data_IF_193752235866
#
_entry.id   IF_193752235866
#
_cell.length_a   1.000
_cell.length_b   1.000
_cell.length_c   1.000
_cell.angle_alpha   90.00
_cell.angle_beta   90.00
_cell.angle_gamma   90.00
#
_symmetry.space_group_name_H-M   'P 1'
#
loop_
_entity.id
_entity.type
_entity.pdbx_description
1 polymer ?
#
# COMPACT_ATOMS: atom_id res chain seq x y z
N UNK A 1 -5.38 0.81 6.12
CA UNK A 1 -4.33 -0.21 5.86
C UNK A 1 -2.70 0.39 5.74
N UNK A 2 -2.41 -0.22 6.76
CA UNK A 2 -0.57 0.50 6.60
C UNK A 2 0.08 -0.85 5.71
N UNK A 3 1.01 0.14 4.99
CA UNK A 3 1.70 -0.80 4.46
C UNK A 3 3.46 0.32 3.87
N UNK A 4 4.53 -0.74 3.90
CA UNK A 4 5.38 0.28 3.00
C UNK A 4 4.73 0.53 1.31
N UNK A 5 5.65 1.30 0.36
CA UNK A 5 5.37 1.38 -0.79
C UNK A 5 5.21 0.23 -1.83
N UNK A 6 4.57 -0.31 -2.45
CA UNK A 6 4.63 -1.35 -3.47
C UNK A 6 4.46 -2.44 -2.99
N UNK A 7 3.98 -2.64 -1.67
CA UNK A 7 3.15 -4.15 -1.05
C UNK A 7 2.02 -4.38 -1.49
N UNK A 8 1.56 -4.18 -2.32
CA UNK A 8 -0.05 -4.66 -3.32
C UNK A 8 -0.78 -3.50 -2.39
N UNK A 9 -0.66 -2.97 -1.97
CA UNK A 9 -2.05 -1.89 -1.13
C UNK A 9 -3.06 -1.55 -2.75
N UNK A 10 -2.68 -1.14 -3.61
CA UNK A 10 -3.58 -1.00 -5.08
C UNK A 10 -4.54 -2.17 -4.92
N UNK A 11 -4.14 -3.27 -4.72
CA UNK A 11 -4.62 -4.47 -5.41
C UNK A 11 -5.59 -4.87 -3.80
N UNK A 12 -5.45 -4.72 -3.03
CA UNK A 12 -6.22 -5.01 -1.49
C UNK A 12 -7.08 -3.78 -1.55
N UNK A 13 -7.12 -2.85 -2.21
CA UNK A 13 -7.84 -1.84 -2.06
C UNK A 13 -8.62 -1.60 -3.13
N UNK A 14 -8.83 -2.14 -4.08
CA UNK A 14 -9.74 -2.56 -5.49
C UNK A 14 -10.54 -3.49 -4.73
N UNK A 15 -9.84 -4.45 -4.42
CA UNK A 15 -10.78 -5.87 -4.09
C UNK A 15 -12.06 -5.31 -2.89
N UNK A 16 -11.26 -4.91 -1.77
CA UNK A 16 -12.48 -4.21 -0.61
C UNK A 16 -13.24 -3.27 -1.59
N UNK A 17 -12.98 -2.45 -2.37
CA UNK A 17 -13.67 -0.99 -2.88
C UNK A 17 -14.64 -2.20 -3.53
N UNK A 18 -14.51 -3.40 -4.55
CA UNK A 18 -15.78 -3.86 -5.65
C UNK A 18 -16.53 -4.61 -4.70
N UNK A 19 -16.63 -4.70 -3.37
CA UNK A 19 -17.72 -5.12 -2.40
C UNK A 19 -18.68 -4.19 -2.22
N UNK A 20 -18.70 -2.94 -2.12
CA UNK A 20 -19.41 -2.20 -1.94
C UNK A 20 -19.88 -1.66 -0.25
N UNK A 21 -19.28 -2.38 0.58
CA UNK A 21 -19.13 -2.84 1.65
C UNK A 21 -18.01 -2.51 2.71
N UNK A 22 -16.96 -2.71 2.53
CA UNK A 22 -15.59 -2.64 3.07
C UNK A 22 -15.21 -0.92 2.83
N UNK A 23 -15.69 -0.05 2.70
CA UNK A 23 -15.24 0.99 2.29
C UNK A 23 -15.03 1.35 1.31
N UNK A 24 -13.66 2.43 0.74
CA UNK A 24 -13.63 2.42 -0.35
C UNK A 24 -12.10 3.41 0.08
N UNK A 25 -11.02 2.14 0.01
CA UNK A 25 -9.84 3.01 0.91
C UNK A 25 -8.94 3.33 -0.32
N UNK A 26 -8.25 4.31 -0.23
CA UNK A 26 -7.70 5.05 -0.90
C UNK A 26 -6.14 5.70 -0.35
N UNK A 27 -5.57 6.77 -0.99
CA UNK A 27 -4.57 7.37 -0.50
C UNK A 27 -4.78 8.76 -0.42
N UNK A 28 -5.32 9.06 0.77
CA UNK A 28 -6.44 10.27 0.82
C UNK A 28 -5.19 11.90 0.99
N UNK A 29 -4.01 10.79 1.80
CA UNK A 29 -3.00 12.00 2.17
C UNK A 29 -1.83 12.12 1.12
N UNK A 30 -2.35 11.59 -0.60
CA UNK A 30 -1.95 11.93 -1.40
C UNK A 30 -2.58 13.36 -2.15
N UNK A 31 -2.31 14.28 -1.93
CA UNK A 31 -2.89 15.43 -2.88
C UNK A 31 -2.77 15.72 -4.09
N UNK A 32 -1.53 15.54 -4.09
CA UNK A 32 -1.39 15.69 -5.91
C UNK A 32 -2.14 14.37 -6.72
N UNK A 33 -1.93 13.35 -6.16
CA UNK A 33 -2.36 12.26 -6.96
C UNK A 33 -4.27 11.90 -6.86
N UNK A 34 -4.67 12.29 -5.87
CA UNK A 34 -5.66 12.76 -5.53
C UNK A 34 -6.58 13.27 -6.72
N UNK A 35 -5.73 14.67 -6.94
CA UNK A 35 -6.18 15.70 -7.78
C UNK A 35 -6.39 15.36 -9.78
N UNK A 36 -4.99 14.53 -9.45
CA UNK A 36 -4.83 14.26 -11.26
C UNK A 36 -5.33 12.98 -11.57
N UNK A 37 -6.09 12.50 -10.43
CA UNK A 37 -6.71 10.74 -10.78
C UNK A 37 -8.37 10.72 -10.51
N UNK A 38 -8.72 11.44 -9.29
CA UNK A 38 -10.55 11.11 -8.98
C UNK A 38 -11.06 12.60 -8.66
N UNK A 39 -10.11 13.35 -8.20
CA UNK A 39 -10.96 14.41 -7.07
C UNK A 39 -10.32 15.88 -7.78
N UNK A 40 -10.54 16.69 -8.54
CA UNK A 40 -9.24 17.85 -9.25
C UNK A 40 -9.47 18.61 -8.06
N UNK A 41 -10.23 19.05 -7.76
CA UNK A 41 -10.35 19.80 -6.41
C UNK A 41 -10.04 19.08 -5.05
N UNK A 42 -9.28 18.50 -5.13
CA UNK A 42 -8.83 17.56 -3.35
C UNK A 42 -8.19 18.56 -2.47
N UNK A 43 -8.34 18.97 -1.47
CA UNK A 43 -7.30 19.52 -0.68
C UNK A 43 -5.98 19.06 -0.37
N UNK A 44 -5.19 20.24 -0.22
CA UNK A 44 -3.83 19.94 0.37
C UNK A 44 -3.79 20.23 1.84
N UNK A 45 -4.83 20.76 2.55
CA UNK A 45 -4.69 21.05 4.04
C UNK A 45 -5.26 19.65 4.79
N UNK A 46 -4.05 18.98 5.57
CA UNK A 46 -4.24 17.53 6.47
C UNK A 46 -5.64 17.91 6.78
N UNK A 47 -6.09 18.29 7.32
CA UNK A 47 -7.57 18.35 8.29
C UNK A 47 -9.12 18.16 7.23
N UNK A 48 -8.91 18.66 6.09
CA UNK A 48 -9.44 18.71 5.12
C UNK A 48 -9.63 17.43 4.54
N UNK A 49 -8.11 16.60 4.19
CA UNK A 49 -8.13 15.42 4.02
C UNK A 49 -8.32 14.39 4.76
N UNK A 50 -8.43 14.73 6.02
CA UNK A 50 -9.05 13.80 7.03
C UNK A 50 -10.60 13.58 6.53
N UNK A 51 -11.51 14.81 6.79
CA UNK A 51 -13.06 14.67 6.51
C UNK A 51 -13.43 14.07 4.85
N UNK A 52 -12.43 14.25 3.81
CA UNK A 52 -12.37 13.54 2.90
C UNK A 52 -12.32 11.95 2.88
N UNK A 53 -11.31 11.57 3.96
CA UNK A 53 -11.38 10.34 4.14
C UNK A 53 -12.39 9.64 4.66
N UNK A 54 -13.36 10.30 5.56
CA UNK A 54 -14.32 10.07 6.07
C UNK A 54 -15.42 10.16 4.88
N UNK A 55 -15.60 11.44 4.56
CA UNK A 55 -16.72 11.44 3.32
C UNK A 55 -16.34 10.33 2.26
N UNK A 56 -15.66 10.42 1.39
CA UNK A 56 -15.25 9.72 0.16
C UNK A 56 -14.85 8.26 0.52
N UNK A 57 -14.10 8.47 1.59
CA UNK A 57 -14.06 6.68 1.74
C UNK A 57 -15.16 5.66 2.20
N UNK A 58 -16.04 6.08 2.48
CA UNK A 58 -17.20 5.52 2.99
C UNK A 58 -17.88 5.33 2.07
N UNK A 59 -18.62 3.93 2.79
CA UNK A 59 -19.66 2.84 1.99
C UNK A 59 -21.09 2.83 2.66
N UNK A 60 -21.97 2.69 1.84
CA UNK A 60 -23.33 2.93 2.45
C UNK A 60 -24.00 2.58 3.77
N UNK A 61 -23.54 1.17 4.39
CA UNK A 61 -23.51 0.87 5.43
C UNK A 61 -22.24 1.87 6.72
N UNK A 62 -21.62 3.08 6.08
CA UNK A 62 -20.67 3.31 6.98
C UNK A 62 -19.40 3.14 7.32
N UNK A 63 -19.34 2.12 6.77
CA UNK A 63 -17.46 1.84 6.90
C UNK A 63 -16.96 2.57 6.37
N UNK A 64 -16.00 2.96 6.90
CA UNK A 64 -14.62 4.06 5.51
C UNK A 64 -13.89 3.36 5.75
N UNK A 65 -12.78 3.30 4.65
CA UNK A 65 -11.47 2.87 4.47
C UNK A 65 -10.18 4.49 3.84
N UNK A 66 -9.18 3.78 4.17
CA UNK A 66 -7.70 4.17 3.54
C UNK A 66 -6.54 3.75 3.81
N UNK A 67 -5.94 3.88 2.87
CA UNK A 67 -4.15 3.55 2.83
C UNK A 67 -3.45 4.82 3.20
N UNK A 68 -2.08 3.89 3.77
CA UNK A 68 -1.42 5.20 4.56
C UNK A 68 0.26 4.50 4.55
N UNK A 69 1.06 5.15 4.13
CA UNK A 69 2.39 4.91 4.35
C UNK A 69 3.24 5.66 5.50
N UNK A 70 4.47 4.83 6.05
CA UNK A 70 4.65 5.59 6.88
C UNK A 70 5.18 6.66 7.04
N UNK A 71 6.35 7.42 5.45
CA UNK A 71 6.25 8.56 5.28
C UNK A 71 5.49 9.97 5.62
N UNK A 72 4.24 9.22 4.83
CA UNK A 72 3.13 10.19 4.56
C UNK A 72 2.45 10.68 6.22
N UNK A 73 2.80 9.75 7.46
CA UNK A 73 2.16 10.07 8.40
C UNK A 73 3.04 11.55 9.11
N UNK A 74 4.96 11.23 8.84
CA UNK A 74 5.54 12.39 9.19
C UNK A 74 4.58 13.66 8.33
N UNK A 75 4.50 14.02 7.23
CA UNK A 75 3.77 14.93 6.74
C UNK A 75 2.63 15.62 7.09
N UNK A 76 1.88 15.03 7.60
CA UNK A 76 0.78 15.44 8.59
C UNK A 76 0.67 16.40 9.15
N UNK A 77 1.78 16.27 10.22
CA UNK A 77 2.07 17.37 11.42
C UNK A 77 0.58 17.12 12.49
N UNK A 78 -0.63 16.20 12.22
CA UNK A 78 -1.48 15.58 12.96
C UNK A 78 -1.47 14.26 13.40
N UNK A 79 -2.34 13.87 14.65
CA UNK A 79 -2.48 12.69 15.02
C UNK A 79 -4.21 12.03 14.52
N UNK A 80 -3.45 11.75 12.95
CA UNK A 80 -4.69 11.51 12.41
C UNK A 80 -5.89 10.34 13.11
N UNK A 81 -4.60 8.88 13.70
CA UNK A 81 -5.29 8.03 14.49
C UNK A 81 -6.18 8.30 15.86
N UNK A 82 -6.06 9.21 16.02
CA UNK A 82 -6.86 9.31 16.92
C UNK A 82 -8.06 10.85 16.68
N UNK A 83 -8.03 11.27 15.44
CA UNK A 83 -8.94 11.72 15.29
C UNK A 83 -9.82 11.40 14.19
N UNK A 84 -9.40 10.16 13.65
CA UNK A 84 -10.54 9.40 12.62
C UNK A 84 -11.24 8.38 13.69
N UNK A 85 -12.71 8.05 13.60
CA UNK A 85 -13.45 7.80 14.92
C UNK A 85 -13.48 6.11 14.40
N UNK A 86 -13.58 5.20 15.48
CA UNK A 86 -13.52 4.06 15.52
C UNK A 86 -12.29 3.10 14.56
N UNK A 87 -11.29 3.99 14.26
CA UNK A 87 -10.27 2.92 13.51
C UNK A 87 -10.14 1.50 13.75
N UNK A 88 -9.77 0.38 12.92
CA UNK A 88 -9.08 -0.80 12.75
C UNK A 88 -7.89 -0.51 11.92
N UNK A 89 -7.15 -1.30 12.23
CA UNK A 89 -5.48 -1.54 11.49
C UNK A 89 -5.78 -2.92 10.75
N UNK A 90 -4.94 -2.73 9.67
CA UNK A 90 -4.47 -3.74 8.88
C UNK A 90 -3.28 -3.62 8.29
N UNK A 91 -2.28 -4.03 8.63
CA UNK A 91 -0.85 -4.34 8.02
C UNK A 91 -0.68 -4.88 7.10
N UNK A 92 -0.45 -4.51 5.84
CA UNK A 92 -0.06 -5.29 4.49
C UNK A 92 1.20 -5.29 4.41
N UNK A 93 1.85 -6.61 3.99
CA UNK A 93 3.53 -6.59 3.64
C UNK A 93 3.46 -7.57 2.78
N UNK A 94 4.77 -7.40 2.01
CA UNK A 94 5.01 -8.05 0.86
C UNK A 94 6.09 -8.98 1.12
N UNK A 95 6.41 -10.45 1.04
CA UNK A 95 7.37 -10.92 1.81
C UNK A 95 8.08 -11.24 0.49
N UNK A 96 8.62 -11.08 -0.85
CA UNK A 96 9.37 -10.88 -1.75
C UNK A 96 9.99 -9.12 -1.49
N UNK A 97 10.62 -8.70 -0.74
CA UNK A 97 11.47 -7.49 -0.56
C UNK A 97 12.11 -7.24 -1.56
N UNK A 98 12.90 -7.61 -2.17
CA UNK A 98 13.63 -7.49 -3.32
C UNK A 98 12.71 -7.15 -4.49
N UNK A 99 12.00 -8.12 -4.60
CA UNK A 99 10.99 -7.77 -5.97
C UNK A 99 9.85 -6.58 -5.43
N UNK A 100 9.86 -6.24 -4.35
CA UNK A 100 9.20 -5.04 -3.79
C UNK A 100 9.80 -4.04 -4.27
N UNK A 101 11.34 -4.22 -4.21
CA UNK A 101 12.44 -2.56 -3.89
C UNK A 101 12.28 -2.09 -5.51
N UNK A 102 12.93 -3.68 -6.62
CA UNK A 102 12.71 -3.79 -8.13
C UNK A 102 11.51 -3.17 -8.69
N UNK A 103 10.14 -3.21 -7.48
CA UNK A 103 9.02 -2.26 -8.57
C UNK A 103 8.89 -1.24 -8.07
N UNK A 104 9.61 -0.63 -7.03
CA UNK A 104 10.02 0.57 -6.31
C UNK A 104 10.74 1.20 -7.01
N UNK A 105 11.74 1.12 -7.70
CA UNK A 105 13.08 1.51 -8.40
C UNK A 105 12.55 1.67 -9.79
N UNK A 106 11.71 1.03 -10.46
CA UNK A 106 11.13 0.95 -11.57
C UNK A 106 9.59 1.86 -11.65
N UNK A 107 8.87 2.27 -10.73
CA UNK A 107 8.30 3.20 -10.51
C UNK A 107 8.61 4.68 -10.05
N UNK A 108 9.93 4.83 -9.49
CA UNK A 108 10.85 6.01 -9.09
C UNK A 108 11.18 6.74 -10.68
N UNK A 109 11.55 5.40 -11.60
CA UNK A 109 12.21 6.08 -12.84
C UNK A 109 10.70 6.24 -14.07
N UNK A 110 9.95 5.47 -13.82
CA UNK A 110 8.90 6.10 -15.40
C UNK A 110 7.95 6.69 -14.33
N UNK A 111 7.48 6.82 -13.16
CA UNK A 111 6.35 7.97 -12.39
C UNK A 111 5.44 7.07 -12.18
N UNK A 112 5.27 5.78 -13.20
CA UNK A 112 3.94 4.68 -13.04
C UNK A 112 4.17 3.80 -11.91
N UNK A 113 2.85 4.61 -10.86
CA UNK A 113 3.21 4.42 -9.53
C UNK A 113 1.73 3.72 -9.35
N UNK A 114 0.95 3.07 -10.55
CA UNK A 114 -0.29 2.45 -10.67
C UNK A 114 -0.26 1.40 -11.48
N UNK A 115 -0.48 0.52 -11.70
CA UNK A 115 -0.76 -0.95 -12.70
C UNK A 115 -1.25 -0.21 -13.85
N UNK A 116 -2.07 1.11 -13.91
CA UNK A 116 -2.67 1.10 -15.17
C UNK A 116 -2.09 2.73 -15.71
N UNK A 117 -0.70 3.16 -15.19
CA UNK A 117 -0.37 4.33 -15.37
C UNK A 117 0.82 3.81 -16.48
N UNK A 118 1.16 4.44 -17.96
CA UNK A 118 2.09 4.27 -19.02
C UNK A 118 3.21 4.67 -18.38
N UNK A 119 4.10 3.82 -18.46
CA UNK A 119 5.52 4.11 -18.31
C UNK A 119 6.20 5.11 -19.45
N UNK A 120 6.75 6.48 -18.35
CA UNK A 120 6.63 7.99 -19.24
C UNK A 120 8.17 7.17 -19.68
N UNK A 121 9.00 6.24 -19.44
CA UNK A 121 10.31 6.57 -19.70
C UNK A 121 10.64 4.95 -19.67
N UNK A 122 11.62 4.81 -20.65
CA UNK A 122 12.44 3.45 -20.27
C UNK A 122 12.87 3.20 -19.14
N UNK A 123 13.05 1.85 -18.04
CA UNK A 123 13.86 1.62 -16.90
C UNK A 123 14.90 1.28 -17.40
N UNK A 124 15.55 1.88 -16.26
CA UNK A 124 17.49 0.98 -16.62
C UNK A 124 17.47 0.87 -15.11
N UNK A 125 18.58 -0.43 -15.31
CA UNK A 125 19.26 -0.77 -13.74
C UNK A 125 19.91 -0.53 -13.07
N UNK A 126 19.49 0.36 -11.73
CA UNK A 126 20.45 1.18 -10.97
C UNK A 126 20.64 0.07 -9.88
N UNK A 127 21.57 -0.39 -9.43
CA UNK A 127 21.81 -1.05 -7.95
C UNK A 127 21.62 -0.52 -6.91
N UNK A 128 22.24 0.82 -7.25
CA UNK A 128 22.25 1.86 -5.73
C UNK A 128 20.70 2.48 -5.32
N UNK A 129 19.94 2.65 -6.60
CA UNK A 129 18.82 3.17 -6.21
C UNK A 129 17.47 1.88 -5.70
N UNK A 130 18.16 0.33 -6.21
CA UNK A 130 17.45 -0.90 -5.40
C UNK A 130 17.88 -0.92 -4.39
N UNK A 131 19.12 -0.71 -4.21
CA UNK A 131 19.32 -0.94 -2.77
C UNK A 131 18.72 0.04 -1.67
N UNK A 132 19.03 1.14 -2.13
CA UNK A 132 18.07 2.60 -1.23
C UNK A 132 16.90 1.89 -1.33
N UNK A 133 16.27 1.86 -2.65
CA UNK A 133 14.63 1.03 -2.56
C UNK A 133 14.02 0.05 -1.22
N UNK A 134 15.33 -1.19 -1.29
CA UNK A 134 14.99 -2.11 -0.74
C UNK A 134 15.17 -1.55 1.19
N UNK A 135 16.44 -0.94 1.23
CA UNK A 135 16.23 -0.59 2.66
C UNK A 135 15.12 0.13 3.34
N UNK A 136 14.90 1.21 2.37
CA UNK A 136 13.45 1.88 2.59
C UNK A 136 11.96 0.97 3.09
N UNK A 137 12.03 0.01 2.19
CA UNK A 137 10.92 -0.67 1.79
C UNK A 137 10.89 -1.48 3.32
N UNK A 138 11.94 -1.85 3.97
CA UNK A 138 12.44 -2.19 5.05
C UNK A 138 11.99 -1.45 6.53
N UNK A 139 12.44 -0.01 6.16
CA UNK A 139 12.60 1.17 7.26
C UNK A 139 10.65 1.08 7.78
N UNK A 140 10.14 1.43 6.28
CA UNK A 140 8.53 1.65 6.43
C UNK A 140 7.92 0.53 7.21
N UNK A 141 8.13 -0.70 7.22
CA UNK A 141 7.35 -1.54 7.71
C UNK A 141 7.98 -1.74 8.94
N UNK A 142 8.84 -1.80 9.32
CA UNK A 142 9.52 -1.32 10.86
C UNK A 142 8.62 -0.18 11.39
N UNK A 143 8.92 1.01 10.84
CA UNK A 143 7.99 1.74 11.48
C UNK A 143 6.46 1.72 11.58
N UNK A 144 5.73 0.79 10.98
CA UNK A 144 4.88 0.65 11.47
C UNK A 144 4.02 -0.81 12.54
N UNK A 145 5.21 -1.75 12.42
CA UNK A 145 5.51 -2.95 13.51
C UNK A 145 5.92 -1.79 15.08
N UNK A 146 6.80 -0.99 15.06
CA UNK A 146 6.71 -0.22 16.19
C UNK A 146 5.69 0.38 16.72
N UNK A 147 4.99 1.22 15.47
CA UNK A 147 3.79 2.22 15.45
C UNK A 147 3.03 1.21 16.71
N UNK A 148 2.61 0.22 15.96
CA UNK A 148 1.35 -0.72 16.75
C UNK A 148 1.86 -1.32 18.12
N UNK A 149 3.21 -1.73 18.08
CA UNK A 149 3.74 -2.61 19.08
C UNK A 149 3.74 -1.49 20.37
N UNK A 150 4.16 0.17 20.40
CA UNK A 150 4.28 1.32 21.37
C UNK A 150 2.37 1.53 21.86
N UNK A 151 1.91 1.08 20.98
CA UNK A 151 0.49 1.65 20.95
C UNK A 151 -0.52 0.98 21.60
N UNK A 152 -0.23 -0.27 21.61
CA UNK A 152 -0.42 -1.94 21.88
C UNK A 152 -1.96 -1.75 20.91
N UNK A 153 -1.84 -1.50 19.74
CA UNK A 153 -2.75 -1.40 18.88
C UNK A 153 -2.85 -2.67 17.97
N UNK A 154 -3.76 -3.88 17.89
CA UNK A 154 -3.92 -4.98 16.80
C UNK A 154 -4.12 -4.34 15.48
N UNK A 155 -3.04 -4.65 14.95
CA UNK A 155 -3.08 -4.86 13.33
C UNK A 155 -3.76 -6.64 12.87
N UNK A 156 -4.07 -6.32 11.64
CA UNK A 156 -4.84 -7.59 11.31
C UNK A 156 -3.66 -7.76 10.01
N UNK A 157 -2.28 -8.80 10.21
CA UNK A 157 -2.28 -8.72 9.26
C UNK A 157 -2.05 -9.60 8.05
N UNK A 158 -1.39 -9.16 6.83
CA UNK A 158 -2.23 -9.35 6.05
C UNK A 158 -0.65 -9.67 4.94
N UNK A 159 -0.48 -10.83 3.98
CA UNK A 159 0.67 -10.43 3.10
C UNK A 159 0.00 -10.14 1.22
N UNK A 160 0.81 -9.58 0.78
CA UNK A 160 0.33 -9.32 -0.56
C UNK A 160 0.41 -10.81 -1.62
N UNK A 161 1.18 -11.95 -1.29
CA UNK A 161 0.81 -13.19 -2.05
C UNK A 161 -0.07 -13.67 -1.39
N UNK A 162 -0.81 -13.60 -0.04
CA UNK A 162 -2.20 -14.62 0.10
C UNK A 162 -3.27 -14.15 -0.08
N UNK A 163 -3.37 -12.51 -0.55
CA UNK A 163 -4.44 -11.61 -1.12
C UNK A 163 -4.19 -12.08 -2.66
N UNK A 164 -3.41 -12.48 -3.25
CA UNK A 164 -3.36 -12.68 -4.31
C UNK A 164 -3.42 -14.01 -4.83
N UNK A 165 -3.38 -15.10 -3.83
CA UNK A 165 -3.69 -16.07 -3.94
C UNK A 165 -5.65 -16.34 -3.27
N UNK A 166 -6.08 -15.67 -2.84
CA UNK A 166 -6.77 -16.03 -2.43
C UNK A 166 -7.75 -14.66 -1.50
N UNK A 167 -8.01 -13.92 -2.37
CA UNK A 167 -8.81 -12.27 -2.29
C UNK A 167 -10.19 -12.72 -1.36
N UNK A 168 -10.78 -13.59 -1.48
CA UNK A 168 -11.71 -13.74 -0.84
C UNK A 168 -11.88 -13.83 0.52
N UNK A 169 -10.32 -14.34 0.86
CA UNK A 169 -9.90 -14.83 2.49
C UNK A 169 -9.45 -13.33 2.88
N UNK A 170 -9.05 -12.77 2.09
CA UNK A 170 -8.55 -11.23 2.86
C UNK A 170 -10.16 -10.33 2.74
N UNK A 171 -11.06 -10.42 2.09
CA UNK A 171 -12.21 -9.87 2.39
C UNK A 171 -12.90 -10.32 3.58
N UNK A 172 -13.02 -11.75 3.92
CA UNK A 172 -13.30 -11.89 4.79
C UNK A 172 -12.49 -11.73 6.10
N UNK A 173 -11.67 -11.75 6.27
CA UNK A 173 -10.66 -11.45 7.15
C UNK A 173 -10.46 -9.59 7.56
N UNK A 174 -11.01 -8.97 6.72
CA UNK A 174 -11.26 -7.69 6.63
C UNK A 174 -13.06 -7.56 7.30
N UNK A 175 -14.07 -8.39 6.94
CA UNK A 175 -15.21 -7.94 7.19
C UNK A 175 -15.08 -8.35 8.47
N UNK A 176 -14.45 -9.76 9.07
CA UNK A 176 -14.40 -9.75 10.62
C UNK A 176 -13.52 -8.55 11.49
N UNK A 177 -12.69 -8.15 11.11
CA UNK A 177 -12.57 -6.81 12.22
C UNK A 177 -13.06 -5.90 12.01
N UNK A 178 -13.96 -6.23 10.85
CA UNK A 178 -15.32 -3.98 10.95
C UNK A 178 -16.04 -4.38 11.45
N UNK A 179 -16.11 -6.08 12.15
CA UNK A 179 -17.73 -6.71 13.03
C UNK A 179 -18.74 -7.18 12.02
N UNK A 180 -18.22 -7.38 10.90
CA UNK A 180 -19.30 -7.64 10.24
C UNK A 180 -19.68 -9.50 10.03
N UNK A 181 -20.90 -9.92 10.29
CA UNK A 181 -21.08 -11.39 10.43
C UNK A 181 -20.72 -12.66 9.35
N UNK A 182 -21.36 -11.77 7.89
CA UNK A 182 -21.23 -12.07 7.01
C UNK A 182 -20.07 -11.25 5.95
N UNK A 183 -19.40 -12.04 5.31
CA UNK A 183 -18.22 -11.23 4.51
C UNK A 183 -19.34 -10.95 2.74
N UNK A 184 -19.17 -9.61 2.28
CA UNK A 184 -19.60 -9.34 1.19
C UNK A 184 -18.88 -10.33 0.22
N UNK A 185 -19.55 -10.26 -0.63
CA UNK A 185 -18.99 -11.11 -2.10
C UNK A 185 -17.98 -10.01 -2.85
N UNK A 186 -16.63 -9.73 -3.37
CA UNK A 186 -16.07 -9.00 -4.17
C UNK A 186 -16.16 -9.27 -5.52
N UNK A 187 -16.10 -8.21 -6.58
CA UNK A 187 -16.71 -8.34 -8.06
C UNK A 187 -15.12 -8.13 -8.54
N UNK A 188 -14.62 -9.40 -9.12
CA UNK A 188 -13.32 -9.52 -9.58
C UNK A 188 -13.22 -8.74 -11.38
N UNK A 189 -14.36 -8.45 -11.68
CA UNK A 189 -14.38 -7.06 -12.89
C UNK A 189 -13.90 -6.16 -12.73
N UNK A 190 -14.11 -5.36 -11.36
CA UNK A 190 -13.59 -4.45 -10.90
C UNK A 190 -11.88 -4.07 -10.60
N UNK A 191 -11.38 -5.41 -9.88
CA UNK A 191 -9.85 -5.41 -10.05
C UNK A 191 -8.61 -5.67 -11.24
N UNK A 192 -8.44 -4.24 -11.77
CA UNK A 192 -7.71 -4.34 -12.54
C UNK A 192 -5.95 -4.49 -12.20
N UNK A 193 -5.75 -4.78 -11.08
CA UNK A 193 -4.22 -4.93 -10.96
C UNK A 193 -3.59 -6.15 -11.09
N UNK A 194 -2.63 -5.83 -12.38
CA UNK A 194 -2.09 -7.70 -12.51
C UNK A 194 -0.79 -7.40 -12.33
N UNK A 195 -0.41 -8.75 -11.83
CA UNK A 195 0.76 -9.40 -11.54
C UNK A 195 1.92 -9.21 -12.36
N UNK A 196 2.71 -8.02 -12.13
CA UNK A 196 3.81 -7.99 -13.37
C UNK A 196 5.07 -8.15 -13.22
N UNK A 197 5.45 -9.88 -13.34
CA UNK A 197 6.81 -10.25 -12.93
C UNK A 197 6.90 -10.23 -14.31
N UNK A 198 7.58 -9.68 -14.73
CA UNK A 198 8.48 -9.59 -16.51
C UNK A 198 9.67 -9.59 -16.53
N UNK A 199 10.25 -10.26 -17.56
CA UNK A 199 11.93 -10.78 -17.91
C UNK A 199 12.52 -9.86 -17.56
N UNK A 200 12.33 -8.72 -17.54
CA UNK A 200 13.24 -7.65 -17.01
C UNK A 200 13.47 -7.25 -15.68
N UNK A 201 12.65 -7.55 -14.76
CA UNK A 201 12.56 -8.04 -13.47
C UNK A 201 13.08 -8.74 -12.91
N UNK A 202 13.04 -10.29 -13.45
CA UNK A 202 13.30 -10.88 -13.00
C UNK A 202 15.50 -10.68 -13.55
N UNK A 203 15.61 -10.20 -14.49
CA UNK A 203 17.11 -9.69 -14.95
C UNK A 203 17.41 -9.13 -14.29
N UNK A 204 17.07 -8.14 -13.47
CA UNK A 204 17.25 -7.29 -12.79
C UNK A 204 17.52 -7.67 -11.54
N UNK A 205 17.32 -8.75 -11.07
CA UNK A 205 16.73 -9.18 -9.95
C UNK A 205 18.20 -10.51 -9.58
N UNK A 206 18.52 -10.85 -10.73
CA UNK A 206 20.01 -11.81 -11.32
C UNK A 206 20.91 -10.88 -10.81
N UNK A 207 20.99 -10.05 -11.89
CA UNK A 207 21.99 -8.91 -11.68
C UNK A 207 22.29 -8.20 -10.34
N UNK A 208 21.18 -7.92 -9.88
CA UNK A 208 21.35 -7.25 -8.26
C UNK A 208 22.08 -8.49 -7.42
N UNK A 209 21.46 -9.55 -7.41
CA UNK A 209 21.63 -10.48 -5.98
C UNK A 209 23.46 -11.16 -6.59
N UNK A 210 23.75 -10.87 -8.11
CA UNK A 210 25.69 -10.86 -8.15
C UNK A 210 26.40 -10.01 -7.98
N UNK A 211 25.94 -8.54 -8.16
CA UNK A 211 26.40 -7.25 -7.86
C UNK A 211 26.60 -6.90 -6.51
N UNK A 212 25.35 -7.13 -5.62
CA UNK A 212 25.28 -6.91 -4.44
C UNK A 212 24.94 -7.89 -3.70
N UNK A 213 24.86 -9.25 -3.19
CA UNK A 213 25.26 -10.39 -2.86
C UNK A 213 26.24 -10.33 -1.95
N UNK A 214 26.52 -10.03 -1.14
CA UNK A 214 27.37 -10.69 0.23
C UNK A 214 27.17 -10.72 1.52
N UNK A 215 27.69 -12.27 1.93
CA UNK A 215 27.13 -12.81 3.13
C UNK A 215 28.14 -12.55 4.49
N UNK A 216 29.30 -11.46 3.87
CA UNK A 216 29.70 -11.25 4.97
C UNK A 216 29.53 -9.46 5.55
N UNK A 217 28.47 -9.23 4.73
CA UNK A 217 27.62 -7.97 5.49
C UNK A 217 26.56 -7.90 5.63
N UNK A 218 25.76 -7.15 7.14
CA UNK A 218 25.03 -6.70 7.30
C UNK A 218 24.28 -5.48 7.25
N UNK A 219 23.11 -4.71 6.63
CA UNK A 219 22.95 -3.71 6.52
C UNK A 219 22.70 -2.81 7.79
N UNK A 220 23.54 -1.40 7.74
CA UNK A 220 22.59 -0.65 9.11
C UNK A 220 21.86 0.33 8.72
N UNK A 221 21.21 0.67 9.56
CA UNK A 221 19.56 1.38 9.16
C UNK A 221 19.82 2.83 10.33
#
# INVERSE_FOLDING_TARGET
MCAAPRAGTNLLCQVLASTGVLGRPLEYFNGPGRRSWDIPDYPDEPRRQLEAVVRHGRTPNGIYGLKLFAFQSDALGLPWASVLPELRFVHLRRRDLLGQALSWARAHQTGAFRADAADVRTPAYDADLIADCLRRVVVEEARWRLFFARNGAAALELSYEDVVAAPEAAVRAVARLVGLTEAPAHDAAKVSVRVQRDDLSEAWRERFLRDRGDLGFVDAF
#
